data_IF_262272483329
#
_entry.id   IF_262272483329
#
_cell.length_a   1.000
_cell.length_b   1.000
_cell.length_c   1.000
_cell.angle_alpha   90.00
_cell.angle_beta   90.00
_cell.angle_gamma   90.00
#
_symmetry.space_group_name_H-M   'P 1'
#
loop_
_entity.id
_entity.type
_entity.pdbx_description
1 polymer ?
#
# COMPACT_ATOMS: atom_id res chain seq x y z
N UNK A 1 9.76 13.01 -30.06
CA UNK A 1 8.09 13.74 -30.01
C UNK A 1 8.59 14.07 -28.13
N UNK A 2 8.39 15.38 -28.19
CA UNK A 2 8.35 15.58 -26.70
C UNK A 2 7.16 15.81 -25.64
N UNK A 3 7.10 14.89 -24.71
CA UNK A 3 5.69 14.70 -24.03
C UNK A 3 5.44 15.89 -23.44
N UNK A 4 4.01 16.34 -23.29
CA UNK A 4 3.50 17.35 -22.71
C UNK A 4 3.08 16.55 -20.70
N UNK A 5 3.38 17.33 -20.25
CA UNK A 5 3.37 17.67 -18.68
C UNK A 5 1.99 16.90 -18.21
N UNK A 6 1.74 15.65 -17.77
CA UNK A 6 0.51 15.18 -17.21
C UNK A 6 0.54 13.82 -17.97
N UNK A 7 1.27 13.51 -18.48
CA UNK A 7 0.82 12.13 -19.09
C UNK A 7 1.50 10.72 -18.19
N UNK A 8 0.85 10.02 -17.85
CA UNK A 8 1.28 8.98 -17.14
C UNK A 8 2.46 8.17 -18.16
N UNK A 9 3.39 8.12 -16.56
CA UNK A 9 4.80 7.39 -17.36
C UNK A 9 3.89 5.71 -17.50
N UNK A 10 3.13 5.46 -17.36
CA UNK A 10 2.70 3.79 -17.61
C UNK A 10 2.02 3.76 -18.87
N UNK A 11 1.13 4.81 -20.13
CA UNK A 11 0.61 4.61 -20.80
C UNK A 11 1.64 4.44 -22.26
N UNK A 12 2.47 4.35 -22.36
CA UNK A 12 3.33 4.43 -23.78
C UNK A 12 5.00 3.39 -23.75
N UNK A 13 4.31 2.37 -24.35
CA UNK A 13 5.69 1.48 -24.90
C UNK A 13 5.55 0.16 -24.28
N UNK A 14 6.33 -0.79 -24.53
CA UNK A 14 6.60 -2.01 -23.74
C UNK A 14 7.32 -2.12 -22.79
N UNK A 15 8.06 -0.98 -22.29
CA UNK A 15 8.97 -0.78 -21.05
C UNK A 15 8.00 -0.53 -19.68
N UNK A 16 8.03 -1.83 -19.64
CA UNK A 16 7.29 -2.06 -18.25
C UNK A 16 7.79 -0.95 -17.05
N UNK A 17 6.96 -0.65 -16.36
CA UNK A 17 6.63 -0.29 -14.87
C UNK A 17 7.69 -2.04 -13.93
N UNK A 18 8.84 -1.85 -14.23
CA UNK A 18 9.22 -3.42 -13.99
C UNK A 18 9.71 -3.25 -11.99
N UNK A 19 10.52 -2.21 -11.59
CA UNK A 19 11.13 -2.20 -10.58
C UNK A 19 10.59 -1.74 -9.30
N UNK A 20 9.38 -1.75 -8.91
CA UNK A 20 8.95 -1.63 -7.56
C UNK A 20 9.37 -3.04 -6.73
N UNK A 21 8.81 -4.19 -7.02
CA UNK A 21 9.41 -5.26 -6.77
C UNK A 21 10.86 -5.59 -6.33
N UNK A 22 11.76 -5.09 -6.80
CA UNK A 22 13.35 -5.05 -6.24
C UNK A 22 13.39 -4.02 -4.79
N UNK A 23 12.80 -2.64 -4.96
CA UNK A 23 13.04 -2.23 -4.47
C UNK A 23 12.30 -2.76 -2.73
N UNK A 24 10.64 -2.80 -2.80
CA UNK A 24 10.33 -4.06 -2.07
C UNK A 24 11.13 -4.94 -1.68
N UNK A 25 11.75 -5.62 -2.13
CA UNK A 25 12.63 -6.90 -1.97
C UNK A 25 13.60 -6.42 -1.11
N UNK A 26 14.56 -5.16 -1.47
CA UNK A 26 15.67 -4.96 -0.73
C UNK A 26 14.54 -4.01 0.71
N UNK A 27 13.61 -3.19 0.75
CA UNK A 27 13.22 -3.19 2.08
C UNK A 27 13.08 -4.10 2.91
N UNK A 28 12.14 -5.45 2.75
CA UNK A 28 12.04 -6.59 3.74
C UNK A 28 13.58 -7.33 4.04
N UNK A 29 14.42 -7.27 3.15
CA UNK A 29 16.00 -8.02 3.48
C UNK A 29 16.43 -6.79 4.28
N UNK A 30 16.37 -5.50 4.11
CA UNK A 30 17.25 -4.60 4.74
C UNK A 30 16.31 -4.27 6.06
N UNK A 31 15.19 -4.51 6.11
CA UNK A 31 14.28 -4.33 7.39
C UNK A 31 15.62 -4.15 8.58
N UNK A 32 15.01 -2.81 9.78
CA UNK A 32 15.81 -2.60 10.69
C UNK A 32 15.26 -3.90 12.04
N UNK A 33 16.46 -4.70 12.43
CA UNK A 33 16.28 -5.71 13.26
C UNK A 33 15.52 -5.21 14.60
N UNK A 34 15.76 -3.79 15.18
CA UNK A 34 15.26 -3.38 16.33
C UNK A 34 14.67 -2.00 16.01
N UNK A 35 13.14 -2.01 16.49
CA UNK A 35 12.15 -1.15 16.89
C UNK A 35 12.23 -1.49 18.00
N UNK A 36 12.20 -0.61 18.92
CA UNK A 36 12.50 -0.69 20.65
C UNK A 36 10.75 -1.23 20.66
N UNK A 37 10.30 -1.88 21.92
CA UNK A 37 9.10 -2.52 21.94
C UNK A 37 8.19 -1.30 22.41
N UNK A 38 8.37 -0.39 22.87
CA UNK A 38 7.54 0.72 23.61
C UNK A 38 7.15 1.38 22.04
N UNK A 39 8.18 2.19 21.19
CA UNK A 39 7.61 2.29 19.71
C UNK A 39 6.61 1.21 19.08
N UNK A 40 6.78 0.00 18.65
CA UNK A 40 6.13 -1.00 18.27
C UNK A 40 4.77 -0.86 19.09
N UNK A 41 4.67 -1.21 20.15
CA UNK A 41 3.88 -1.28 21.31
C UNK A 41 2.56 0.57 20.38
N UNK A 42 3.45 1.51 20.63
CA UNK A 42 2.83 2.67 20.49
C UNK A 42 2.37 2.73 18.68
N UNK A 43 3.18 2.60 17.62
CA UNK A 43 2.68 1.96 16.22
C UNK A 43 0.83 1.38 16.43
N UNK A 44 1.41 -0.31 17.65
CA UNK A 44 0.12 -0.89 17.29
C UNK A 44 -1.27 -0.04 18.12
N UNK A 45 -0.67 0.55 19.12
CA UNK A 45 -2.17 1.54 19.54
C UNK A 45 -2.70 2.55 18.83
N UNK A 46 -1.93 3.06 17.79
CA UNK A 46 -1.89 4.26 16.75
C UNK A 46 -3.12 2.99 15.23
N UNK A 47 -2.71 1.62 15.09
CA UNK A 47 -3.77 0.89 13.77
C UNK A 47 -4.66 0.75 14.70
N UNK A 48 -4.48 0.26 16.07
CA UNK A 48 -5.91 -0.25 16.57
C UNK A 48 -7.08 1.01 16.92
N UNK A 49 -6.33 2.00 17.37
CA UNK A 49 -7.30 3.03 17.11
C UNK A 49 -8.26 3.28 15.71
N UNK A 50 -7.18 3.47 14.64
CA UNK A 50 -7.66 4.05 13.95
C UNK A 50 -8.59 2.53 12.87
N UNK A 51 -8.47 0.97 13.42
CA UNK A 51 -8.93 0.63 12.76
C UNK A 51 -10.65 0.13 13.65
N UNK A 52 -10.45 0.81 14.73
CA UNK A 52 -11.88 0.84 15.49
C UNK A 52 -12.93 1.75 15.22
N UNK A 53 -12.06 3.19 14.86
CA UNK A 53 -12.66 4.54 13.97
C UNK A 53 -13.25 3.82 12.41
N UNK A 54 -12.50 3.01 11.92
CA UNK A 54 -12.73 2.87 10.27
C UNK A 54 -14.42 2.03 10.68
N UNK A 55 -14.05 0.95 11.87
CA UNK A 55 -15.23 0.34 11.82
C UNK A 55 -16.78 0.40 12.10
N UNK A 56 -16.71 2.54 12.59
CA UNK A 56 -17.45 2.60 13.14
C UNK A 56 -17.72 3.85 11.94
N UNK A 57 -16.75 4.04 11.08
CA UNK A 57 -17.49 5.18 10.00
C UNK A 57 -17.41 4.28 8.65
N UNK A 58 -17.19 3.66 8.20
CA UNK A 58 -17.26 3.15 7.19
C UNK A 58 -18.31 2.24 7.10
N UNK A 59 -19.45 2.19 5.78
CA UNK A 59 -20.53 1.60 5.50
C UNK A 59 -20.52 -0.39 6.03
N UNK A 60 -21.45 -0.75 6.35
CA UNK A 60 -20.97 -2.26 6.84
C UNK A 60 -20.43 -2.74 5.84
N UNK A 61 -20.21 -2.85 4.64
CA UNK A 61 -19.80 -4.03 3.55
C UNK A 61 -18.36 -3.68 3.71
N UNK A 62 -17.49 -2.70 4.35
CA UNK A 62 -16.54 -2.77 4.82
C UNK A 62 -15.54 -3.76 6.00
N UNK A 63 -16.49 -3.72 6.83
CA UNK A 63 -17.15 -4.30 7.96
C UNK A 63 -16.00 -6.11 8.02
N UNK A 64 -16.05 -6.75 6.85
CA UNK A 64 -15.61 -8.03 6.89
C UNK A 64 -14.02 -7.83 6.57
N UNK A 65 -13.64 -7.23 6.29
CA UNK A 65 -12.34 -6.43 6.00
C UNK A 65 -11.52 -5.90 6.90
N UNK A 66 -12.44 -4.99 7.56
CA UNK A 66 -11.45 -4.10 9.32
C UNK A 66 -11.75 -5.60 10.00
N UNK A 67 -12.27 -6.41 9.69
CA UNK A 67 -12.47 -7.96 11.10
C UNK A 67 -11.23 -8.02 10.36
N UNK A 68 -11.22 -8.98 9.45
CA UNK A 68 -10.19 -9.51 9.14
C UNK A 68 -8.47 -8.89 9.21
N UNK A 69 -8.37 -7.12 8.89
CA UNK A 69 -7.27 -6.65 9.80
C UNK A 69 -7.24 -7.04 11.30
N UNK A 70 -8.19 -6.47 11.99
CA UNK A 70 -8.07 -6.46 13.59
C UNK A 70 -7.69 -8.25 13.91
N UNK A 71 -8.56 -9.66 12.89
CA UNK A 71 -8.17 -10.56 13.66
C UNK A 71 -6.70 -10.88 13.55
N UNK A 72 -6.14 -10.04 12.55
CA UNK A 72 -4.58 -10.41 12.09
C UNK A 72 -3.38 -9.68 12.68
N UNK A 73 -4.30 -8.12 13.55
CA UNK A 73 -3.06 -6.97 13.76
C UNK A 73 -1.93 -7.25 14.90
N UNK A 74 -2.02 -8.29 15.59
CA UNK A 74 -0.63 -9.26 16.52
C UNK A 74 0.40 -9.73 15.79
N UNK A 75 0.14 -10.31 14.64
CA UNK A 75 0.86 -10.85 13.73
C UNK A 75 1.46 -9.52 12.79
N UNK A 76 1.11 -8.45 12.57
CA UNK A 76 1.76 -6.76 11.71
C UNK A 76 2.81 -6.73 13.07
N UNK A 77 2.88 -6.29 14.69
CA UNK A 77 3.62 -6.12 15.44
C UNK A 77 4.23 -7.24 16.22
N UNK A 78 4.72 -8.14 15.89
CA UNK A 78 5.11 -9.82 16.25
C UNK A 78 6.61 -9.39 15.86
N UNK A 79 6.90 -9.29 17.11
CA UNK A 79 9.24 -9.07 16.55
C UNK A 79 9.87 -9.43 15.72
N UNK A 80 9.09 -10.93 15.37
CA UNK A 80 9.88 -11.08 13.94
C UNK A 80 9.47 -10.52 12.54
N UNK A 81 8.16 -9.89 12.61
CA UNK A 81 7.90 -9.14 11.97
C UNK A 81 7.79 -7.62 11.30
N UNK A 82 8.59 -7.39 10.23
CA UNK A 82 9.90 -6.45 9.89
C UNK A 82 8.86 -5.19 9.99
N UNK A 83 9.52 -4.14 11.21
CA UNK A 83 8.78 -2.75 10.57
C UNK A 83 9.89 -2.20 9.79
N UNK A 84 9.37 -1.44 8.80
CA UNK A 84 10.39 -0.40 7.49
C UNK A 84 10.16 0.94 7.80
N UNK A 85 10.95 1.38 6.99
CA UNK A 85 10.46 3.07 6.69
C UNK A 85 9.47 3.06 5.87
N UNK A 86 8.41 3.63 6.14
CA UNK A 86 7.58 3.89 5.00
C UNK A 86 7.50 5.17 4.82
N UNK A 87 6.73 5.41 3.24
CA UNK A 87 6.81 6.77 3.19
C UNK A 87 5.68 7.51 3.69
N UNK A 88 4.84 6.91 3.47
CA UNK A 88 3.77 7.60 4.21
C UNK A 88 2.44 8.09 2.89
N UNK A 89 3.20 8.58 2.37
CA UNK A 89 2.44 8.79 0.87
C UNK A 89 3.12 8.34 -0.54
N UNK A 90 3.46 7.19 -0.35
CA UNK A 90 4.09 7.10 -1.63
C UNK A 90 2.91 6.75 -2.72
N UNK A 91 3.25 7.33 -3.99
CA UNK A 91 2.43 7.89 -5.33
C UNK A 91 3.49 8.04 -6.43
N UNK A 92 2.77 7.84 -7.65
CA UNK A 92 3.37 8.47 -8.84
C UNK A 92 4.42 9.43 -8.67
N UNK A 93 3.78 10.32 -8.39
CA UNK A 93 4.39 12.06 -8.15
C UNK A 93 5.54 11.61 -7.23
N UNK A 94 5.66 10.68 -6.61
CA UNK A 94 6.60 10.50 -5.79
C UNK A 94 8.14 9.91 -5.78
N UNK A 95 7.44 9.09 -7.01
CA UNK A 95 8.47 8.30 -7.59
C UNK A 95 9.56 8.87 -8.77
N UNK A 96 10.45 8.61 -8.74
CA UNK A 96 11.58 9.09 -9.63
C UNK A 96 12.10 7.96 -10.23
N UNK A 97 11.96 7.78 -11.51
CA UNK A 97 11.77 5.91 -12.68
C UNK A 97 13.05 6.56 -13.80
N UNK A 98 14.09 5.61 -13.53
CA UNK A 98 15.04 5.58 -15.24
C UNK A 98 13.93 5.11 -16.22
N UNK A 99 14.22 6.56 -17.14
CA UNK A 99 13.39 6.14 -18.17
C UNK A 99 13.73 5.14 -19.70
N UNK A 100 14.74 4.87 -18.77
CA UNK A 100 15.57 3.40 -19.79
C UNK A 100 14.55 1.99 -19.27
N UNK A 101 14.47 1.58 -18.38
CA UNK A 101 14.59 0.76 -18.17
C UNK A 101 13.30 0.40 -16.83
N UNK A 102 12.90 1.49 -16.82
CA UNK A 102 11.44 1.86 -15.57
C UNK A 102 12.03 1.11 -14.25
N UNK A 103 13.42 1.23 -14.05
CA UNK A 103 13.71 1.22 -12.67
C UNK A 103 13.43 2.18 -11.49
N UNK A 104 13.09 2.05 -10.27
CA UNK A 104 12.69 2.92 -9.44
C UNK A 104 14.15 3.56 -8.76
N UNK A 105 14.66 4.67 -8.95
CA UNK A 105 15.72 5.22 -8.97
C UNK A 105 15.81 6.61 -7.75
N UNK A 106 14.74 7.07 -6.91
CA UNK A 106 14.65 7.54 -5.94
C UNK A 106 12.90 7.47 -5.43
N UNK A 107 12.93 7.86 -3.98
CA UNK A 107 11.54 8.35 -3.36
C UNK A 107 11.95 9.90 -3.33
N UNK A 108 11.04 10.50 -3.45
CA UNK A 108 11.12 12.38 -3.07
C UNK A 108 9.68 12.16 -2.02
N UNK A 109 9.72 13.70 -0.93
CA UNK A 109 8.77 14.25 -0.25
C UNK A 109 8.37 13.12 0.60
N UNK A 110 10.07 13.27 1.56
CA UNK A 110 10.02 12.06 2.54
C UNK A 110 9.14 12.49 4.31
N UNK A 111 8.65 13.63 3.70
CA UNK A 111 7.83 14.24 5.05
C UNK A 111 6.85 13.44 5.90
N UNK A 112 6.25 12.23 5.48
CA UNK A 112 5.52 11.49 6.16
C UNK A 112 6.05 10.29 6.46
N UNK A 113 7.39 10.19 6.42
CA UNK A 113 7.86 8.92 6.63
C UNK A 113 7.62 8.75 7.72
N UNK A 114 7.70 7.23 7.88
CA UNK A 114 7.14 6.93 9.62
C UNK A 114 7.68 5.17 9.48
N UNK A 115 8.23 4.51 10.62
CA UNK A 115 8.20 2.96 10.74
C UNK A 115 6.92 2.56 10.61
N UNK A 116 6.64 1.66 9.84
CA UNK A 116 5.12 0.89 10.24
C UNK A 116 5.75 -0.62 9.55
N UNK A 117 4.25 -1.30 9.87
CA UNK A 117 4.95 -2.85 9.32
C UNK A 117 5.02 -2.79 7.79
N UNK A 118 6.01 -4.28 7.87
CA UNK A 118 6.20 -3.98 6.13
C UNK A 118 4.93 -4.88 5.64
N UNK A 119 4.41 -3.58 4.18
CA UNK A 119 3.03 -4.26 3.17
C UNK A 119 2.41 -2.86 2.91
N UNK A 120 2.66 -1.84 4.50
CA UNK A 120 2.02 -0.40 4.36
C UNK A 120 2.25 0.01 3.27
N UNK A 121 3.52 0.21 2.15
CA UNK A 121 3.19 1.12 1.24
C UNK A 121 2.84 0.19 0.10
N UNK A 122 2.65 -1.15 0.16
CA UNK A 122 2.37 -2.21 -1.32
C UNK A 122 0.92 -1.33 -1.76
N UNK A 123 0.07 -0.61 -0.93
CA UNK A 123 -1.12 -0.22 -1.69
C UNK A 123 -1.08 1.04 -3.08
N UNK A 124 0.33 1.35 -2.91
CA UNK A 124 0.65 2.53 -3.67
C UNK A 124 0.79 1.61 -4.94
N UNK A 125 1.62 0.25 -4.93
CA UNK A 125 0.92 -0.63 -6.52
C UNK A 125 -0.09 -1.15 -6.68
N UNK A 126 -1.20 -1.07 -5.73
CA UNK A 126 -2.16 -1.48 -6.21
C UNK A 126 -2.97 -0.05 -7.07
N UNK A 127 -2.53 1.11 -6.38
CA UNK A 127 -3.13 2.46 -6.94
C UNK A 127 -2.35 2.42 -8.48
N UNK A 128 -1.35 2.18 -8.87
CA UNK A 128 -0.49 2.54 -10.20
C UNK A 128 -1.45 1.64 -10.99
N UNK A 129 -2.08 0.60 -10.61
CA UNK A 129 -2.91 -0.14 -11.45
C UNK A 129 -4.13 -0.06 -12.03
N UNK A 130 -4.45 1.13 -11.54
CA UNK A 130 -5.76 1.70 -12.33
C UNK A 130 -5.46 3.09 -11.77
N UNK A 131 -7.30 3.60 -12.30
CA UNK A 131 -7.14 5.09 -12.25
C UNK A 131 -8.77 4.99 -11.83
N UNK A 132 -8.97 6.00 -10.99
CA UNK A 132 -10.49 6.91 -10.74
C UNK A 132 -11.04 7.33 -11.61
N UNK A 133 -12.30 6.63 -12.98
CA UNK A 133 -12.44 7.30 -13.56
C UNK A 133 -13.75 7.88 -13.51
N UNK A 134 -14.68 7.94 -14.84
CA UNK A 134 -16.45 8.46 -14.29
C UNK A 134 -17.18 7.86 -14.09
N UNK A 135 -16.75 6.66 -14.34
CA UNK A 135 -17.34 5.07 -13.44
C UNK A 135 -17.06 4.59 -12.29
N UNK A 136 -16.33 5.38 -12.03
CA UNK A 136 -15.66 4.13 -11.15
C UNK A 136 -13.88 3.87 -10.93
N UNK A 137 -13.25 3.35 -10.53
CA UNK A 137 -12.40 2.66 -10.43
C UNK A 137 -12.19 1.24 -11.99
N UNK A 138 -11.00 2.05 -12.87
CA UNK A 138 -10.81 1.10 -13.97
C UNK A 138 -9.45 0.59 -13.84
N UNK A 139 -9.34 -0.72 -13.95
CA UNK A 139 -7.89 -1.10 -13.82
C UNK A 139 -7.19 -1.25 -14.86
N UNK A 140 -6.22 -0.47 -15.22
CA UNK A 140 -5.29 -0.84 -16.69
C UNK A 140 -5.52 -2.62 -17.29
N UNK A 141 -5.42 -2.16 -18.57
CA UNK A 141 -5.19 -3.68 -18.88
C UNK A 141 -4.68 -4.77 -18.98
N UNK A 142 -3.48 -4.42 -18.69
CA UNK A 142 -2.05 -5.29 -18.39
C UNK A 142 -1.78 -5.80 -16.78
N UNK A 143 -3.12 -4.49 -15.77
CA UNK A 143 -3.01 -4.83 -14.41
C UNK A 143 -2.85 -6.42 -13.78
N UNK A 144 -3.84 -7.51 -14.15
CA UNK A 144 -3.12 -8.59 -13.49
C UNK A 144 -1.99 -9.11 -14.15
N UNK A 145 -1.67 -9.03 -14.62
CA UNK A 145 -0.05 -9.47 -15.64
C UNK A 145 1.08 -9.13 -14.57
N UNK A 146 0.89 -7.59 -14.29
CA UNK A 146 1.76 -7.02 -13.57
C UNK A 146 2.05 -7.04 -12.14
N UNK A 147 0.33 -7.57 -11.26
CA UNK A 147 0.54 -8.23 -10.26
C UNK A 147 1.11 -9.37 -10.21
N UNK A 148 0.98 -10.06 -10.98
CA UNK A 148 1.13 -11.82 -10.92
C UNK A 148 2.99 -11.47 -11.32
N UNK A 149 3.42 -10.99 -11.93
CA UNK A 149 4.65 -10.42 -11.87
C UNK A 149 5.44 -10.14 -10.60
N UNK A 150 5.10 -9.16 -9.86
CA UNK A 150 4.84 -8.00 -8.63
C UNK A 150 5.41 -9.37 -7.33
N UNK A 151 4.47 -10.12 -7.36
CA UNK A 151 4.27 -10.92 -6.34
C UNK A 151 5.32 -12.12 -6.59
N UNK A 152 5.39 -12.60 -7.88
CA UNK A 152 6.43 -13.48 -7.96
C UNK A 152 7.79 -13.48 -7.95
N UNK A 153 7.75 -12.08 -8.13
CA UNK A 153 9.37 -11.31 -8.35
C UNK A 153 9.71 -11.23 -6.94
N UNK A 154 8.88 -10.83 -6.14
CA UNK A 154 8.98 -10.36 -4.73
C UNK A 154 9.13 -11.65 -3.80
N UNK A 155 8.43 -12.22 -4.12
CA UNK A 155 8.57 -13.90 -3.13
C UNK A 155 9.73 -14.69 -3.74
N UNK A 156 10.33 -14.44 -5.02
CA UNK A 156 11.47 -14.90 -5.61
C UNK A 156 12.65 -14.50 -4.80
N UNK A 157 13.10 -12.99 -4.18
CA UNK A 157 13.82 -12.09 -4.27
C UNK A 157 13.54 -11.89 -2.34
N UNK A 158 12.88 -11.68 -1.79
CA UNK A 158 12.55 -11.65 -0.51
C UNK A 158 12.42 -12.74 0.19
N UNK A 159 12.08 -13.98 -0.67
CA UNK A 159 11.72 -15.48 0.31
C UNK A 159 10.70 -15.39 1.76
N UNK A 160 9.63 -14.47 1.63
CA UNK A 160 8.75 -14.67 3.13
C UNK A 160 8.09 -15.73 2.87
N UNK A 161 8.15 -16.46 4.47
CA UNK A 161 7.54 -17.91 4.41
C UNK A 161 6.01 -17.22 4.80
N UNK A 162 5.55 -19.21 4.57
CA UNK A 162 4.06 -18.52 4.13
C UNK A 162 3.32 -17.73 4.79
N UNK A 163 3.26 -17.62 6.26
CA UNK A 163 2.90 -16.96 7.07
C UNK A 163 3.06 -15.24 7.10
N UNK A 164 4.28 -15.04 6.95
CA UNK A 164 4.53 -13.64 6.10
C UNK A 164 4.10 -13.27 5.13
N UNK A 165 3.79 -14.09 4.34
CA UNK A 165 3.42 -13.54 3.18
C UNK A 165 1.71 -13.22 2.95
N UNK A 166 1.15 -14.42 4.13
CA UNK A 166 -0.19 -13.65 4.73
C UNK A 166 -0.41 -12.60 5.20
N UNK A 167 0.59 -11.91 6.32
CA UNK A 167 0.58 -11.06 7.41
C UNK A 167 1.04 -9.71 6.30
N UNK A 168 1.60 -9.77 5.35
CA UNK A 168 2.12 -9.14 4.73
C UNK A 168 1.01 -8.60 3.66
N UNK A 169 -0.12 -9.55 3.02
CA UNK A 169 -1.30 -8.64 3.01
C UNK A 169 -2.27 -8.17 3.72
N UNK A 170 -2.41 -8.65 4.39
CA UNK A 170 -2.95 -7.59 5.76
C UNK A 170 -2.61 -6.79 6.05
N UNK A 171 -1.27 -6.63 6.24
CA UNK A 171 -0.82 -5.33 5.97
C UNK A 171 -0.72 -4.25 4.93
N UNK A 172 -0.77 -4.58 4.03
CA UNK A 172 -0.95 -4.01 2.60
C UNK A 172 -2.85 -3.83 2.62
N UNK A 173 -3.54 -4.96 2.88
CA UNK A 173 -5.09 -4.60 3.20
C UNK A 173 -5.50 -3.34 3.76
N UNK A 174 -4.58 -3.23 5.58
CA UNK A 174 -4.72 -2.15 6.77
C UNK A 174 -4.58 -1.00 5.86
N UNK A 175 -3.84 -0.96 5.25
CA UNK A 175 -2.97 0.57 4.45
C UNK A 175 -3.96 1.27 3.78
N UNK A 176 -4.26 0.00 2.45
CA UNK A 176 -5.75 0.80 2.15
C UNK A 176 -7.16 1.23 3.00
N UNK A 177 -6.82 0.25 3.58
CA UNK A 177 -8.39 0.81 4.53
C UNK A 177 -8.41 1.86 5.22
N UNK A 178 -6.73 2.09 5.55
CA UNK A 178 -6.41 3.64 6.73
C UNK A 178 -6.55 5.09 5.42
N UNK A 179 -5.94 4.54 4.29
CA UNK A 179 -5.39 5.66 3.42
C UNK A 179 -6.89 6.20 3.00
N UNK A 180 -7.94 5.27 2.13
CA UNK A 180 -9.35 5.50 1.66
C UNK A 180 -10.27 5.43 2.84
N UNK A 181 -10.16 4.94 3.62
CA UNK A 181 -10.87 4.91 4.28
C UNK A 181 -11.29 6.31 5.89
N UNK A 182 -10.63 6.73 5.96
CA UNK A 182 -9.76 7.43 6.89
C UNK A 182 -9.89 8.99 6.19
N UNK A 183 -11.24 9.85 7.09
CA UNK A 183 -11.14 10.97 6.76
C UNK A 183 -9.69 12.00 6.80
N UNK A 184 -9.91 13.20 5.93
CA UNK A 184 -8.32 14.01 6.26
C UNK A 184 -8.64 14.88 7.13
N UNK A 185 -9.74 14.95 8.25
CA UNK A 185 -9.99 15.90 8.94
C UNK A 185 -10.35 15.01 10.53
N UNK A 186 -10.14 13.77 9.90
CA UNK A 186 -10.19 12.97 11.46
C UNK A 186 -8.87 12.79 12.59
N UNK A 187 -8.20 13.93 12.06
CA UNK A 187 -7.27 13.98 13.57
C UNK A 187 -6.15 13.01 13.83
N UNK A 188 -6.02 12.03 12.90
CA UNK A 188 -5.10 10.82 13.47
C UNK A 188 -3.71 11.58 12.84
N UNK A 189 -2.44 10.77 13.28
CA UNK A 189 -1.19 11.07 13.27
C UNK A 189 -1.15 10.23 12.08
N UNK A 190 -0.10 10.89 11.39
CA UNK A 190 0.54 10.43 10.51
C UNK A 190 -0.17 9.11 9.13
N UNK A 191 0.20 8.71 8.18
CA UNK A 191 -0.87 7.54 7.54
C UNK A 191 -1.71 8.61 7.01
N UNK A 192 -1.66 9.85 5.53
CA UNK A 192 -2.42 10.21 5.26
C UNK A 192 -3.62 9.27 4.90
N UNK A 193 -4.87 10.15 5.26
CA UNK A 193 -6.00 9.90 5.45
C UNK A 193 -6.71 10.80 3.94
N UNK A 194 -7.25 10.36 2.87
CA UNK A 194 -7.50 11.06 1.55
C UNK A 194 -8.71 11.47 1.61
N UNK A 195 -9.93 10.54 2.53
CA UNK A 195 -11.41 10.48 2.31
C UNK A 195 -11.75 11.64 2.57
N UNK A 196 -12.31 12.70 1.91
CA UNK A 196 -13.82 13.49 1.77
C UNK A 196 -14.61 12.72 1.59
N UNK A 197 -15.51 13.85 1.57
CA UNK A 197 -17.37 13.41 1.24
C UNK A 197 -17.45 13.01 -0.35
N UNK A 198 -16.88 13.32 -0.90
CA UNK A 198 -17.49 13.80 -2.84
C UNK A 198 -16.01 12.99 -3.59
N UNK A 199 -14.92 12.91 -3.19
CA UNK A 199 -13.93 12.64 -4.02
C UNK A 199 -13.35 11.26 -4.66
N UNK A 200 -14.53 10.28 -4.22
CA UNK A 200 -14.44 8.87 -4.97
C UNK A 200 -13.62 7.76 -3.89
N UNK A 201 -13.13 8.54 -2.63
CA UNK A 201 -12.26 7.50 -2.10
C UNK A 201 -12.87 5.88 -2.11
N UNK A 202 -14.26 6.14 -1.30
CA UNK A 202 -15.05 5.15 -0.97
C UNK A 202 -15.09 4.04 -2.13
N UNK A 203 -15.10 4.69 -3.63
CA UNK A 203 -15.40 3.86 -4.90
C UNK A 203 -13.77 3.15 -5.04
N UNK A 204 -12.65 3.87 -4.73
CA UNK A 204 -11.23 3.11 -4.94
C UNK A 204 -11.44 2.43 -3.43
N UNK A 205 -11.93 2.27 -2.59
CA UNK A 205 -11.81 1.47 -1.30
C UNK A 205 -12.65 0.05 -1.98
N UNK A 206 -14.11 0.48 -2.53
CA UNK A 206 -14.89 -0.93 -3.06
C UNK A 206 -14.01 -1.51 -4.35
N UNK A 207 -12.66 -1.05 -4.94
CA UNK A 207 -12.30 -1.33 -5.65
C UNK A 207 -10.71 -1.99 -5.01
N UNK A 208 -10.11 -1.63 -4.33
CA UNK A 208 -9.17 -2.10 -4.02
C UNK A 208 -9.53 -3.13 -2.43
N UNK A 209 -10.81 -3.39 -1.72
CA UNK A 209 -10.90 -4.04 -1.13
C UNK A 209 -11.91 -5.25 -1.31
N UNK A 210 -11.88 -6.07 -2.23
CA UNK A 210 -12.52 -6.81 -2.79
C UNK A 210 -11.66 -8.03 -2.34
N UNK A 211 -12.37 -9.33 -1.36
CA UNK A 211 -12.00 -10.14 -1.45
C UNK A 211 -10.92 -11.01 -2.78
N UNK A 212 -9.83 -10.77 -2.95
CA UNK A 212 -9.13 -10.98 -3.78
C UNK A 212 -9.33 -12.53 -3.95
N UNK A 213 -10.30 -12.68 -5.28
CA UNK A 213 -11.06 -13.58 -6.09
C UNK A 213 -9.49 -13.83 -6.37
N UNK A 214 -9.26 -15.64 -5.30
CA UNK A 214 -8.38 -16.49 -5.28
C UNK A 214 -8.68 -17.13 -6.66
N UNK A 215 -8.13 -17.57 -7.39
CA UNK A 215 -7.98 -18.19 -8.39
C UNK A 215 -6.42 -18.82 -8.71
#
# INVERSE_FOLDING_TARGET
MARIPGESYLGVGDHFFEAPHIFFAASWRSAPQHIGSAERARIATDCNTRLAHLYNELPPRFLPSINHVQGHVDALFDPDYPLVLTHGDFSEANMLVDKKNGNLTGVVDLTELSFLPFGFDLYAFDHILGDLGLHGWEDHGNAPAVKAHFWATFVRLAQPSRAQQETIQVARLARILFRYGTRVDAGFPGMAGLRNRDDGTIEVLDALVQPDSAG
#
